data_IF_280820796075
#
_entry.id   IF_280820796075
#
_cell.length_a   1.000
_cell.length_b   1.000
_cell.length_c   1.000
_cell.angle_alpha   90.00
_cell.angle_beta   90.00
_cell.angle_gamma   90.00
#
_symmetry.space_group_name_H-M   'P 1'
#
loop_
_entity.id
_entity.type
_entity.pdbx_description
1 polymer ?
#
# COMPACT_ATOMS: atom_id res chain seq x y z
N UNK A 1 -14.91 -34.74 6.30
CA UNK A 1 -14.24 -34.35 5.53
C UNK A 1 -13.23 -35.88 5.26
N UNK A 2 -13.40 -36.98 4.63
CA UNK A 2 -12.73 -37.76 4.58
C UNK A 2 -11.26 -37.33 4.18
N UNK A 3 -10.16 -38.68 5.31
CA UNK A 3 -8.66 -38.22 4.83
C UNK A 3 -8.18 -38.45 6.28
N UNK A 4 -6.88 -38.75 6.31
CA UNK A 4 -5.86 -38.58 7.58
C UNK A 4 -5.76 -37.18 7.72
N UNK A 5 -5.80 -36.97 9.25
CA UNK A 5 -5.71 -35.94 9.30
C UNK A 5 -4.28 -35.20 9.60
N UNK A 6 -4.07 -33.97 9.01
CA UNK A 6 -2.76 -33.37 8.60
C UNK A 6 -2.03 -33.12 10.23
N UNK A 7 -2.06 -34.39 11.32
CA UNK A 7 -1.36 -33.75 12.89
C UNK A 7 -0.32 -32.24 12.62
N UNK A 8 0.38 -32.63 12.01
CA UNK A 8 1.54 -31.66 11.99
C UNK A 8 0.76 -30.08 12.02
N UNK A 9 0.41 -29.90 11.11
CA UNK A 9 -0.24 -28.91 10.35
C UNK A 9 -1.38 -28.64 11.66
N UNK A 10 -2.05 -28.88 12.46
CA UNK A 10 -2.74 -29.10 13.36
C UNK A 10 -2.11 -28.54 14.44
N UNK A 11 -1.12 -29.49 15.21
CA UNK A 11 -0.15 -28.70 16.62
C UNK A 11 0.43 -27.95 16.19
N UNK A 12 0.86 -27.55 14.64
CA UNK A 12 1.50 -25.74 14.11
C UNK A 12 0.24 -24.54 14.30
N UNK A 13 -0.85 -25.03 13.84
CA UNK A 13 -1.77 -23.91 13.84
C UNK A 13 -1.58 -23.58 15.99
N UNK A 14 -2.25 -24.78 16.00
CA UNK A 14 -2.31 -24.81 17.93
C UNK A 14 -1.49 -23.74 18.20
N UNK A 15 0.14 -23.88 18.10
CA UNK A 15 1.01 -23.20 18.85
C UNK A 15 1.44 -21.83 18.26
N UNK A 16 0.76 -21.40 16.98
CA UNK A 16 0.94 -20.33 16.56
C UNK A 16 -0.84 -19.36 16.92
N UNK A 17 -1.48 -20.18 17.39
CA UNK A 17 -2.33 -19.55 18.39
C UNK A 17 -2.45 -19.18 19.89
N UNK A 18 -1.28 -19.97 20.43
CA UNK A 18 -0.71 -20.43 21.77
C UNK A 18 -0.19 -18.56 21.74
N UNK A 19 1.15 -18.64 20.94
CA UNK A 19 2.12 -17.53 20.55
C UNK A 19 1.07 -16.43 20.34
N UNK A 20 0.39 -16.30 19.51
CA UNK A 20 -0.48 -15.23 19.34
C UNK A 20 -1.33 -14.86 20.62
N UNK A 21 -1.90 -15.22 21.42
CA UNK A 21 -2.33 -15.22 22.78
C UNK A 21 -1.26 -14.88 23.40
N UNK A 22 -0.18 -14.62 23.72
CA UNK A 22 1.12 -14.48 24.73
C UNK A 22 1.45 -13.11 23.90
N UNK A 23 1.96 -12.90 23.00
CA UNK A 23 2.70 -11.63 22.09
C UNK A 23 1.39 -10.91 21.84
N UNK A 24 0.30 -11.07 21.13
CA UNK A 24 -0.39 -10.19 20.55
C UNK A 24 -0.53 -8.35 20.81
N UNK A 25 -0.58 -8.08 22.20
CA UNK A 25 -0.57 -6.61 22.42
C UNK A 25 0.87 -6.26 22.17
N UNK A 26 1.87 -6.78 22.50
CA UNK A 26 3.03 -6.47 22.07
C UNK A 26 3.59 -6.22 20.65
N UNK A 27 2.49 -7.02 19.65
CA UNK A 27 2.86 -7.51 18.43
C UNK A 27 2.56 -6.24 18.47
N UNK A 28 0.83 -6.29 18.62
CA UNK A 28 -0.01 -4.63 17.92
C UNK A 28 1.06 -3.59 18.36
N UNK A 29 1.57 -3.12 19.69
CA UNK A 29 2.12 -2.05 19.88
C UNK A 29 3.36 -1.84 18.53
N UNK A 30 4.09 -2.89 18.79
CA UNK A 30 5.69 -2.65 17.47
C UNK A 30 5.16 -2.30 16.05
N UNK A 31 4.03 -3.35 15.68
CA UNK A 31 3.74 -3.06 14.26
C UNK A 31 2.70 -1.29 13.89
N UNK A 32 2.50 -1.23 15.25
CA UNK A 32 1.66 0.11 15.68
C UNK A 32 2.49 1.73 15.38
N UNK A 33 3.62 1.23 16.38
CA UNK A 33 4.72 2.04 16.07
C UNK A 33 5.72 2.09 14.74
N UNK A 34 5.69 1.13 14.01
CA UNK A 34 6.30 1.32 12.50
C UNK A 34 5.16 1.22 11.51
N UNK A 35 4.08 1.46 11.86
CA UNK A 35 2.56 2.24 10.79
C UNK A 35 2.91 3.67 11.09
N UNK A 36 2.95 4.38 12.53
CA UNK A 36 3.10 5.52 12.35
C UNK A 36 4.15 6.18 11.65
N UNK A 37 5.50 5.43 12.13
CA UNK A 37 7.03 6.13 11.67
C UNK A 37 6.59 6.45 9.55
N UNK A 38 6.25 5.07 9.03
CA UNK A 38 5.66 5.02 7.84
C UNK A 38 5.33 6.01 7.79
N UNK A 39 3.90 5.95 7.97
CA UNK A 39 2.73 7.55 7.73
C UNK A 39 3.30 8.92 7.42
N UNK A 40 4.07 8.72 9.28
CA UNK A 40 4.52 10.45 9.82
C UNK A 40 5.24 10.59 8.08
N UNK A 41 6.42 9.71 7.39
CA UNK A 41 7.10 9.89 6.98
C UNK A 41 6.75 10.08 5.27
N UNK A 42 5.74 10.15 5.31
CA UNK A 42 5.09 9.85 3.93
C UNK A 42 3.88 10.87 3.53
N UNK A 43 2.89 11.02 4.43
CA UNK A 43 2.09 12.03 4.54
C UNK A 43 1.98 13.42 4.33
N UNK A 44 3.40 13.96 4.35
CA UNK A 44 3.74 15.17 3.98
C UNK A 44 4.24 15.56 2.67
N UNK A 45 4.31 14.11 1.65
CA UNK A 45 4.51 14.11 0.38
C UNK A 45 2.69 14.62 -0.57
N UNK A 46 3.71 16.06 -1.38
CA UNK A 46 2.49 16.14 -1.99
C UNK A 46 1.48 15.38 -2.66
N UNK A 47 0.09 15.14 -2.79
CA UNK A 47 -1.00 14.44 -3.67
C UNK A 47 -0.46 12.93 -3.36
N UNK A 48 -0.31 12.80 -2.20
CA UNK A 48 -0.02 11.49 -1.46
C UNK A 48 -1.09 11.05 -0.28
N UNK A 49 -2.25 9.80 -0.41
CA UNK A 49 -3.41 9.70 0.05
C UNK A 49 -3.39 8.50 1.11
N UNK A 50 -3.56 8.38 2.17
CA UNK A 50 -3.96 7.53 3.16
C UNK A 50 -5.60 6.54 2.69
N UNK A 51 -5.44 5.29 2.13
CA UNK A 51 -6.97 4.63 1.88
C UNK A 51 -7.26 4.39 3.25
N UNK A 52 -8.65 4.74 3.71
CA UNK A 52 -9.29 4.15 4.59
C UNK A 52 -9.14 4.66 5.66
N UNK A 53 -9.66 4.60 6.87
CA UNK A 53 -9.61 5.23 8.64
C UNK A 53 -8.44 5.11 8.70
N UNK A 54 -8.01 5.89 9.34
CA UNK A 54 -6.83 6.11 10.26
C UNK A 54 -6.51 5.40 11.06
N UNK A 55 -7.38 5.84 12.08
CA UNK A 55 -7.87 5.00 12.75
C UNK A 55 -8.56 3.34 12.89
N UNK A 56 -9.56 3.47 13.22
CA UNK A 56 -10.41 2.13 12.39
C UNK A 56 -9.70 1.30 11.66
N UNK A 57 -8.44 0.81 11.82
CA UNK A 57 -7.97 -0.29 11.18
C UNK A 57 -7.19 -0.84 11.87
N UNK A 58 -6.61 -2.38 11.33
CA UNK A 58 -5.56 -2.79 11.33
C UNK A 58 -4.17 -2.36 11.48
N UNK A 59 -3.43 -2.36 12.44
CA UNK A 59 -2.34 -1.53 12.08
C UNK A 59 -1.10 -1.59 10.83
N UNK A 60 -0.97 -3.02 10.97
CA UNK A 60 -0.31 -4.28 10.03
C UNK A 60 -0.22 -3.91 8.45
N UNK A 61 -1.35 -3.37 8.05
CA UNK A 61 -1.48 -2.95 6.62
C UNK A 61 -2.02 -1.31 6.39
N UNK A 62 -1.67 -0.97 5.52
CA UNK A 62 -1.76 0.52 5.07
C UNK A 62 -1.55 0.19 3.16
N UNK A 63 -3.11 1.21 2.69
CA UNK A 63 -2.87 1.16 1.70
C UNK A 63 -2.96 2.83 1.24
N UNK A 64 -1.62 3.03 0.77
CA UNK A 64 -1.79 4.63 0.38
C UNK A 64 -1.95 4.41 -1.65
N UNK A 65 -2.17 5.63 -1.53
CA UNK A 65 -2.33 6.32 -3.42
C UNK A 65 -1.51 6.85 -3.10
N UNK A 66 -0.51 7.69 -4.66
CA UNK A 66 0.50 8.34 -4.64
C UNK A 66 0.11 8.56 -6.14
N UNK A 67 -0.63 9.87 -5.74
CA UNK A 67 -1.16 10.79 -7.33
C UNK A 67 -0.23 10.83 -8.72
N UNK A 68 -0.75 10.67 -9.64
CA UNK A 68 0.47 10.58 -10.36
C UNK A 68 1.36 9.79 -10.98
N UNK A 69 1.15 8.94 -10.39
CA UNK A 69 2.41 7.87 -10.67
C UNK A 69 1.28 6.47 -10.72
N UNK A 70 1.89 6.09 -11.63
CA UNK A 70 1.17 4.68 -12.19
C UNK A 70 1.38 3.58 -11.35
N UNK A 71 0.86 2.40 -10.49
CA UNK A 71 1.38 1.61 -9.46
C UNK A 71 2.14 0.36 -9.84
N UNK A 72 1.86 -0.30 -11.28
CA UNK A 72 2.82 -1.36 -11.57
C UNK A 72 4.37 -0.48 -11.59
N UNK A 73 4.35 0.51 -12.40
CA UNK A 73 5.81 1.24 -12.30
C UNK A 73 6.23 1.50 -11.07
N UNK A 74 5.42 1.77 -10.28
CA UNK A 74 6.08 2.21 -8.76
C UNK A 74 6.35 0.44 -7.91
N UNK A 75 5.42 -0.33 -8.54
CA UNK A 75 5.83 -1.46 -7.90
C UNK A 75 7.21 -2.26 -8.61
N UNK A 76 7.29 -1.68 -9.87
CA UNK A 76 8.56 -1.80 -10.65
C UNK A 76 10.61 -1.09 -10.25
N UNK A 77 9.44 -0.16 -9.81
CA UNK A 77 11.17 1.06 -9.21
C UNK A 77 11.07 0.66 -7.86
N UNK A 78 9.99 0.17 -7.05
CA UNK A 78 10.41 -0.36 -5.47
C UNK A 78 11.12 -1.89 -5.43
N UNK A 79 11.59 -2.98 -6.59
CA UNK A 79 12.04 -4.26 -6.73
C UNK A 79 11.89 -4.42 -5.74
N UNK A 80 13.39 -3.79 -4.28
CA UNK A 80 13.92 -4.23 -3.53
C UNK A 80 12.78 -4.71 -1.92
N UNK A 81 11.64 -4.05 -2.47
CA UNK A 81 10.94 -3.91 -1.08
C UNK A 81 9.43 -4.87 -1.72
N UNK A 82 8.89 -6.07 -0.79
CA UNK A 82 7.97 -7.04 -1.17
C UNK A 82 6.60 -5.48 -0.94
N UNK A 83 6.47 -5.15 -2.15
CA UNK A 83 4.59 -4.59 -2.23
C UNK A 83 3.50 -5.34 -2.87
N UNK A 84 2.75 -4.43 -2.48
CA UNK A 84 1.54 -5.16 -3.10
C UNK A 84 0.23 -3.94 -4.22
N UNK A 85 -0.03 -4.53 -5.22
CA UNK A 85 -0.61 -3.73 -5.53
C UNK A 85 -1.85 -3.42 -4.91
N UNK A 86 -3.22 -2.33 -4.99
CA UNK A 86 -4.09 -2.74 -4.21
C UNK A 86 -5.27 -3.72 -5.06
N UNK A 87 -5.03 -4.09 -6.10
CA UNK A 87 -5.72 -4.93 -6.60
C UNK A 87 -4.90 -6.10 -7.44
N UNK A 88 -4.78 -7.11 -6.63
CA UNK A 88 -4.30 -8.34 -7.06
C UNK A 88 -4.72 -9.18 -8.02
N UNK A 89 -5.95 -9.10 -7.90
CA UNK A 89 -7.03 -10.16 -8.42
C UNK A 89 -7.20 -9.76 -10.02
N UNK A 90 -7.29 -8.58 -10.00
CA UNK A 90 -7.53 -7.76 -11.21
C UNK A 90 -6.32 -7.24 -12.49
N UNK A 91 -5.34 -7.27 -11.84
CA UNK A 91 -3.89 -7.21 -12.81
C UNK A 91 -4.00 -7.97 -14.36
N UNK A 92 -5.20 -8.52 -14.67
CA UNK A 92 -5.82 -8.96 -16.22
C UNK A 92 -6.87 -8.24 -16.55
N UNK A 93 -7.15 -7.39 -15.57
CA UNK A 93 -8.08 -6.52 -16.40
C UNK A 93 -7.77 -5.34 -16.19
N UNK A 94 -7.88 -4.37 -16.59
CA UNK A 94 -7.36 -2.65 -16.35
C UNK A 94 -8.13 -1.86 -15.42
N UNK A 95 -9.15 -2.55 -14.77
CA UNK A 95 -10.31 -2.22 -13.83
C UNK A 95 -9.62 -1.73 -12.29
N UNK A 96 -9.76 -0.66 -11.89
CA UNK A 96 -9.35 -0.50 -10.74
C UNK A 96 -10.01 -0.79 -9.53
N UNK A 97 -9.25 -0.84 -8.18
CA UNK A 97 -10.11 -1.70 -7.44
C UNK A 97 -11.35 -1.13 -6.78
N UNK A 98 -12.30 -1.85 -6.82
CA UNK A 98 -13.70 -1.85 -6.49
C UNK A 98 -13.86 -1.53 -4.99
N UNK A 99 -13.30 -2.09 -4.03
CA UNK A 99 -12.85 -1.56 -2.68
C UNK A 99 -12.79 -0.13 -2.97
N UNK A 100 -11.63 0.52 -3.26
CA UNK A 100 -11.28 1.80 -3.52
C UNK A 100 -12.03 2.87 -4.04
N UNK A 101 -12.83 2.44 -5.20
CA UNK A 101 -14.05 3.06 -5.55
C UNK A 101 -15.35 3.27 -4.52
N UNK A 102 -15.28 2.15 -3.54
CA UNK A 102 -16.61 1.97 -2.72
C UNK A 102 -15.84 3.19 -1.65
N UNK A 103 -14.37 3.44 -1.15
CA UNK A 103 -14.52 4.10 -0.07
C UNK A 103 -14.40 5.72 -0.99
N UNK A 104 -14.70 6.22 -1.91
CA UNK A 104 -14.83 7.34 -2.81
C UNK A 104 -13.21 7.70 -3.07
N UNK A 105 -12.63 6.59 -3.49
CA UNK A 105 -11.08 7.09 -4.37
C UNK A 105 -11.77 7.12 -5.64
N UNK A 106 -11.20 8.32 -6.30
CA UNK A 106 -11.34 8.45 -8.23
C UNK A 106 -10.70 6.75 -8.82
N UNK A 107 -11.05 7.01 -9.91
CA UNK A 107 -10.17 5.59 -10.84
C UNK A 107 -8.51 5.64 -11.01
N UNK A 108 -7.91 6.79 -10.96
CA UNK A 108 -6.56 7.30 -11.31
C UNK A 108 -5.75 6.68 -9.64
N UNK A 109 -6.79 7.41 -8.39
CA UNK A 109 -5.80 6.90 -6.68
C UNK A 109 -5.92 5.81 -6.40
N UNK A 110 -7.17 5.06 -7.08
CA UNK A 110 -7.26 3.12 -6.73
C UNK A 110 -5.81 2.60 -7.78
N UNK A 111 -5.70 3.38 -9.19
CA UNK A 111 -4.54 2.73 -9.99
C UNK A 111 -3.36 2.90 -9.18
N UNK A 112 -3.37 4.36 -8.75
CA UNK A 112 -1.75 4.94 -8.35
C UNK A 112 -1.39 3.77 -6.94
N UNK A 113 -2.38 3.08 -6.42
CA UNK A 113 -2.43 2.87 -4.55
C UNK A 113 -1.40 1.44 -4.69
N UNK A 114 -0.67 1.46 -3.71
CA UNK A 114 0.42 0.71 -3.10
C UNK A 114 -0.56 -0.01 -1.39
N UNK A 115 -0.17 -1.34 -1.19
CA UNK A 115 -0.51 -1.66 -0.16
C UNK A 115 0.55 -2.15 0.35
N UNK A 116 1.34 -1.54 1.66
CA UNK A 116 1.85 -1.92 2.57
C UNK A 116 1.55 -2.85 3.35
N UNK A 117 1.99 -4.21 4.21
CA UNK A 117 2.06 -4.97 4.81
C UNK A 117 3.35 -4.84 5.97
N UNK A 118 3.27 -4.86 7.32
CA UNK A 118 4.13 -4.74 8.48
C UNK A 118 3.68 -5.56 9.41
N UNK A 119 5.25 -6.42 9.82
CA UNK A 119 4.31 -7.85 10.45
C UNK A 119 5.29 -7.40 11.75
N UNK A 120 5.40 -8.63 12.51
CA UNK A 120 6.33 -8.80 13.85
C UNK A 120 7.53 -8.85 13.86
N UNK A 121 8.21 -9.01 13.05
CA UNK A 121 9.72 -8.93 12.49
C UNK A 121 10.36 -8.06 11.38
N UNK A 122 9.14 -6.81 11.13
CA UNK A 122 9.92 -5.60 10.28
C UNK A 122 10.15 -5.19 11.25
N UNK A 123 11.79 -4.40 10.81
CA UNK A 123 12.41 -3.50 12.06
C UNK A 123 11.97 -2.31 11.47
N UNK A 124 12.20 -1.16 12.54
CA UNK A 124 12.31 0.53 12.04
C UNK A 124 13.39 0.62 10.28
N UNK A 125 14.64 -0.12 10.39
CA UNK A 125 15.72 0.35 9.72
C UNK A 125 14.59 -0.11 8.35
N UNK A 126 14.30 -1.31 8.24
CA UNK A 126 13.17 -1.54 6.89
C UNK A 126 12.05 -0.65 6.59
N UNK A 127 11.84 -0.12 7.39
CA UNK A 127 10.61 1.56 7.50
C UNK A 127 11.54 1.80 6.53
N UNK A 128 12.26 2.71 7.28
CA UNK A 128 13.40 3.69 7.16
C UNK A 128 13.96 3.38 5.89
N UNK A 129 14.59 2.22 5.05
CA UNK A 129 14.58 2.15 3.98
C UNK A 129 13.34 2.19 2.82
N UNK A 130 12.33 1.86 3.27
CA UNK A 130 10.87 1.63 2.33
C UNK A 130 10.84 2.92 2.13
N UNK A 131 10.23 4.57 3.37
CA UNK A 131 10.30 5.50 3.24
C UNK A 131 11.16 5.80 2.41
N UNK A 132 12.47 5.80 2.07
CA UNK A 132 13.85 6.50 0.94
C UNK A 132 13.27 5.87 -0.35
N UNK A 133 13.56 4.87 -0.42
CA UNK A 133 12.90 4.07 -1.65
C UNK A 133 11.72 4.23 -2.32
N UNK A 134 10.73 4.31 -1.73
CA UNK A 134 9.47 4.84 -2.43
C UNK A 134 9.36 6.72 -2.53
N UNK A 135 9.65 7.41 -1.47
CA UNK A 135 10.14 8.66 -2.17
C UNK A 135 10.78 8.91 -3.56
N UNK A 136 11.78 8.42 -3.42
CA UNK A 136 12.87 8.48 -4.74
C UNK A 136 12.18 8.09 -5.98
N UNK A 137 11.48 6.80 -5.66
CA UNK A 137 10.67 6.34 -6.92
C UNK A 137 9.42 7.13 -7.32
N UNK A 138 8.79 7.44 -6.54
CA UNK A 138 7.25 8.49 -6.53
C UNK A 138 8.17 9.57 -7.39
N UNK A 139 8.72 10.10 -6.93
CA UNK A 139 9.20 11.83 -7.39
C UNK A 139 10.25 11.64 -8.58
N UNK A 140 10.79 10.07 -9.33
CA UNK A 140 11.44 10.30 -10.72
C UNK A 140 9.99 9.76 -11.44
N UNK A 141 9.38 9.08 -11.33
CA UNK A 141 8.22 8.61 -11.74
C UNK A 141 7.03 10.18 -12.05
N UNK A 142 7.09 10.85 -10.87
CA UNK A 142 6.20 11.92 -11.54
C UNK A 142 7.25 12.93 -12.33
N UNK A 143 8.30 13.38 -11.87
CA UNK A 143 9.11 13.65 -13.45
C UNK A 143 8.86 13.20 -14.95
N UNK A 144 8.67 12.20 -15.05
CA UNK A 144 8.23 11.55 -16.26
C UNK A 144 7.11 11.43 -17.18
N UNK A 145 5.95 12.47 -15.65
CA UNK A 145 4.70 12.16 -15.87
C UNK A 145 4.19 13.56 -16.31
N UNK A 146 3.51 13.63 -17.89
CA UNK A 146 2.89 14.54 -18.27
C UNK A 146 1.80 15.26 -17.37
N UNK A 147 1.11 14.58 -16.53
CA UNK A 147 -0.21 14.68 -16.15
C UNK A 147 0.51 15.39 -14.69
N UNK A 148 1.49 15.21 -13.65
CA UNK A 148 2.30 15.91 -12.79
C UNK A 148 3.05 17.17 -13.40
N UNK A 149 3.38 17.64 -14.81
CA UNK A 149 3.87 19.00 -15.21
C UNK A 149 2.63 19.71 -15.30
N UNK A 150 1.35 19.18 -15.90
CA UNK A 150 0.19 19.96 -16.12
C UNK A 150 -0.39 20.53 -14.62
N UNK A 151 -0.57 18.96 -13.83
CA UNK A 151 -0.75 20.06 -12.02
C UNK A 151 0.40 21.07 -11.66
N UNK A 152 1.35 20.66 -12.00
CA UNK A 152 2.45 21.89 -11.44
C UNK A 152 2.24 23.28 -11.77
N UNK A 153 1.83 23.15 -13.31
CA UNK A 153 1.37 24.34 -14.06
C UNK A 153 -0.04 24.70 -13.80
N UNK A 154 -0.76 24.27 -12.98
CA UNK A 154 -1.70 24.40 -12.12
C UNK A 154 -3.17 24.36 -13.34
N UNK A 155 -2.96 23.46 -14.26
CA UNK A 155 -3.86 22.98 -15.09
C UNK A 155 -5.05 22.12 -14.55
N UNK A 156 -6.30 22.32 -14.48
CA UNK A 156 -7.16 21.48 -14.01
C UNK A 156 -7.51 20.23 -14.99
N UNK A 157 -6.84 18.94 -14.75
CA UNK A 157 -6.80 17.97 -15.45
C UNK A 157 -8.01 17.49 -16.23
N UNK A 158 -9.01 17.94 -14.94
CA UNK A 158 -10.24 17.34 -14.80
C UNK A 158 -11.20 17.69 -16.08
N UNK A 159 -10.71 19.16 -16.73
CA UNK A 159 -11.22 19.49 -17.56
C UNK A 159 -10.87 19.53 -19.32
N UNK A 160 -9.71 18.42 -18.98
CA UNK A 160 -9.16 17.89 -20.29
C UNK A 160 -10.15 17.44 -21.03
N UNK A 161 -10.61 17.53 -22.17
CA UNK A 161 -10.74 16.53 -23.19
C UNK A 161 -10.09 15.89 -24.23
N UNK A 162 -10.02 14.55 -23.26
CA UNK A 162 -9.62 13.75 -24.07
C UNK A 162 -9.84 13.37 -25.56
N UNK A 163 -8.79 13.63 -26.59
CA UNK A 163 -9.06 12.98 -27.80
C UNK A 163 -9.47 11.38 -27.95
N UNK A 164 -10.60 11.15 -27.82
CA UNK A 164 -10.53 9.55 -27.98
C UNK A 164 -10.31 9.21 -29.50
N UNK A 165 -9.02 8.48 -29.39
CA UNK A 165 -8.26 7.47 -30.70
C UNK A 165 -9.19 6.18 -31.03
#
# INVERSE_FOLDING_TARGET
>A
RSGTLPTHQIVGMGEAFRIAMLEMDKDFQHISSLKHRLWDALKDMEEVYLNGDENERYPGIMNISFNFVEGESLIMATKDIALSSGSACTSASLEPSFVLRAIGRSDELAHSSLRMSIGRFTTEREIDHTVEVVKVAVKKLRELSPLWEMYKDGIDINKIEWAAH
#
